data_IF_575675208482
#
_entry.id   IF_575675208482
#
_cell.length_a   1.000
_cell.length_b   1.000
_cell.length_c   1.000
_cell.angle_alpha   90.00
_cell.angle_beta   90.00
_cell.angle_gamma   90.00
#
_symmetry.space_group_name_H-M   'P 1'
#
loop_
_entity.id
_entity.type
_entity.pdbx_description
1 polymer ?
#
# COMPACT_ATOMS: atom_id res chain seq x y z
N UNK A 1 -6.75 12.03 21.82
CA UNK A 1 -5.92 11.21 21.80
C UNK A 1 -5.92 10.16 21.14
N UNK A 2 -4.46 10.01 20.37
CA UNK A 2 -4.41 8.52 19.18
C UNK A 2 -3.82 7.64 19.79
N UNK A 3 -4.34 6.98 19.82
CA UNK A 3 -4.47 5.10 20.69
C UNK A 3 -3.21 4.45 19.45
N UNK A 4 -1.67 4.21 19.98
CA UNK A 4 -0.83 3.02 19.93
C UNK A 4 -1.67 2.11 19.18
N UNK A 5 -1.68 1.56 17.54
CA UNK A 5 -1.91 0.60 17.19
C UNK A 5 -1.04 -0.70 17.84
N UNK A 6 -1.55 -1.87 18.67
CA UNK A 6 -0.39 -2.69 18.66
C UNK A 6 -1.05 -4.23 17.88
N UNK A 7 -0.31 -5.21 17.94
CA UNK A 7 -0.86 -6.32 17.58
C UNK A 7 0.05 -7.35 17.88
N UNK A 8 -0.71 -8.68 18.14
CA UNK A 8 0.31 -9.90 18.81
C UNK A 8 1.26 -10.57 17.86
N UNK A 9 2.20 -10.69 18.26
CA UNK A 9 3.55 -11.25 17.66
C UNK A 9 4.83 -10.25 16.90
N UNK A 10 4.07 -8.83 17.12
CA UNK A 10 5.45 -7.35 16.69
C UNK A 10 5.76 -6.95 17.46
N UNK A 11 7.28 -6.84 17.59
CA UNK A 11 7.95 -5.99 18.44
C UNK A 11 7.55 -4.61 18.21
N UNK A 12 6.78 -3.80 18.06
CA UNK A 12 6.05 -2.39 17.49
C UNK A 12 5.28 -2.51 17.77
N UNK A 13 5.05 -0.80 18.29
CA UNK A 13 3.36 -0.59 17.48
C UNK A 13 3.71 1.27 16.34
N UNK A 14 1.93 0.98 15.89
CA UNK A 14 1.98 1.89 14.96
C UNK A 14 1.27 3.14 15.36
N UNK A 15 1.38 4.02 15.19
CA UNK A 15 1.33 5.96 15.27
C UNK A 15 0.48 6.48 13.92
N UNK A 16 -0.82 5.99 14.22
CA UNK A 16 -1.67 6.73 12.82
C UNK A 16 -1.32 8.30 12.32
N UNK A 17 -1.74 8.72 13.40
CA UNK A 17 -1.38 10.15 12.88
C UNK A 17 0.25 10.64 12.52
N UNK A 18 0.85 9.28 12.35
CA UNK A 18 2.15 9.52 11.24
C UNK A 18 1.48 9.50 10.10
N UNK A 19 0.51 9.28 9.88
CA UNK A 19 0.15 9.41 7.98
C UNK A 19 0.25 10.46 7.49
N UNK A 20 -0.62 11.51 8.64
CA UNK A 20 -0.41 12.79 8.06
C UNK A 20 0.17 13.55 7.80
N UNK A 21 1.59 13.36 7.76
CA UNK A 21 3.07 13.83 7.55
C UNK A 21 3.86 13.03 6.90
N UNK A 22 3.54 11.89 6.54
CA UNK A 22 4.40 10.96 5.71
C UNK A 22 5.11 10.67 4.27
N UNK A 23 3.79 11.89 4.04
CA UNK A 23 4.15 11.92 2.57
C UNK A 23 3.41 10.86 1.61
N UNK A 24 3.04 9.88 1.69
CA UNK A 24 2.83 8.66 0.91
C UNK A 24 3.64 7.73 1.42
N UNK A 25 4.75 7.72 2.18
CA UNK A 25 6.00 6.63 1.89
C UNK A 25 5.67 5.07 1.53
N UNK A 26 4.64 4.89 2.16
CA UNK A 26 4.16 2.96 1.73
C UNK A 26 4.13 2.77 0.54
N UNK A 27 3.37 4.19 -0.16
CA UNK A 27 3.27 4.15 -1.57
C UNK A 27 3.95 4.45 -2.52
N UNK A 28 5.12 4.56 -1.93
CA UNK A 28 6.34 5.05 -3.09
C UNK A 28 7.96 4.80 -2.45
N UNK A 29 8.62 4.24 -3.83
CA UNK A 29 10.00 3.52 -3.55
C UNK A 29 10.56 2.74 -4.11
N UNK A 30 11.16 1.64 -4.08
CA UNK A 30 11.56 0.82 -5.30
C UNK A 30 10.16 -0.24 -5.92
N UNK A 31 10.60 -0.48 -6.98
CA UNK A 31 9.95 -1.13 -8.11
C UNK A 31 9.43 -2.55 -7.04
N UNK A 32 7.87 -3.19 -7.00
CA UNK A 32 7.67 -4.50 -6.46
C UNK A 32 6.13 -4.48 -7.01
N UNK A 33 5.80 -5.31 -6.01
CA UNK A 33 4.26 -6.13 -6.28
C UNK A 33 3.43 -5.45 -5.15
N UNK A 34 2.38 -5.05 -5.84
CA UNK A 34 0.93 -4.46 -5.22
C UNK A 34 0.12 -5.61 -5.59
N UNK A 35 0.38 -7.10 -4.82
CA UNK A 35 -1.26 -7.60 -4.99
C UNK A 35 -2.46 -7.42 -4.91
N UNK A 36 -2.87 -7.70 -5.50
CA UNK A 36 -4.69 -7.64 -5.67
C UNK A 36 -5.44 -8.95 -5.87
N UNK A 37 -6.71 -8.87 -5.38
CA UNK A 37 -7.05 -10.78 -5.56
C UNK A 37 -8.30 -10.14 -6.28
N UNK A 38 -9.40 -10.85 -6.79
CA UNK A 38 -10.62 -11.17 -7.43
C UNK A 38 -11.77 -10.11 -7.21
N UNK A 39 -11.88 -10.51 -5.76
CA UNK A 39 -12.41 -9.75 -4.34
C UNK A 39 -12.34 -8.30 -4.94
N UNK A 40 -11.08 -7.67 -4.81
CA UNK A 40 -10.73 -6.48 -4.67
C UNK A 40 -10.66 -6.08 -6.19
N UNK A 41 -10.42 -7.04 -7.06
CA UNK A 41 -10.50 -6.52 -8.32
C UNK A 41 -12.29 -5.98 -9.16
N UNK A 42 -12.84 -7.01 -8.34
CA UNK A 42 -14.06 -6.39 -8.92
C UNK A 42 -14.51 -4.91 -7.92
N UNK A 43 -14.25 -4.74 -6.75
CA UNK A 43 -15.02 -3.98 -5.82
C UNK A 43 -14.13 -2.37 -6.04
N UNK A 44 -12.87 -3.12 -6.83
CA UNK A 44 -12.67 -1.59 -7.40
C UNK A 44 -12.73 -1.10 -8.64
N UNK A 45 -13.18 -2.00 -9.93
CA UNK A 45 -14.00 -1.25 -11.17
C UNK A 45 -15.27 -1.07 -10.81
N UNK A 46 -15.85 -1.81 -9.85
CA UNK A 46 -17.44 -1.22 -9.63
C UNK A 46 -17.35 0.25 -9.04
N UNK A 47 -16.37 0.75 -8.20
CA UNK A 47 -16.00 1.54 -7.82
C UNK A 47 -15.81 2.93 -8.65
N UNK A 48 -14.80 2.71 -9.49
CA UNK A 48 -14.29 3.54 -10.59
C UNK A 48 -15.38 3.47 -11.40
N UNK A 49 -16.59 2.60 -11.79
CA UNK A 49 -17.46 2.57 -12.67
C UNK A 49 -16.66 1.90 -14.07
N UNK A 50 -16.38 0.53 -14.05
CA UNK A 50 -15.30 0.23 -15.24
C UNK A 50 -16.02 -1.14 -14.96
N UNK A 51 -15.81 -1.66 -16.35
CA UNK A 51 -15.88 -3.08 -16.57
C UNK A 51 -14.69 -4.19 -15.86
N UNK A 52 -14.60 -4.93 -15.36
CA UNK A 52 -13.29 -5.80 -14.63
C UNK A 52 -12.32 -5.51 -15.53
N UNK A 53 -12.35 -6.18 -17.03
CA UNK A 53 -12.07 -6.19 -18.44
C UNK A 53 -11.02 -4.63 -18.37
N UNK A 54 -11.95 -3.98 -18.49
CA UNK A 54 -11.28 -2.49 -18.48
C UNK A 54 -10.10 -1.97 -17.55
N UNK A 55 -11.07 -2.38 -16.56
CA UNK A 55 -10.11 -2.27 -14.96
C UNK A 55 -9.02 -3.27 -15.45
N UNK A 56 -8.74 -3.91 -15.92
CA UNK A 56 -7.51 -5.07 -15.33
C UNK A 56 -6.70 -4.17 -16.77
N UNK A 57 -7.01 -4.04 -17.90
CA UNK A 57 -6.19 -3.70 -19.04
C UNK A 57 -5.57 -2.19 -18.19
N UNK A 58 -5.99 -1.35 -17.55
CA UNK A 58 -5.52 0.09 -17.11
C UNK A 58 -5.20 0.11 -16.40
N UNK A 59 -5.37 -0.56 -15.11
CA UNK A 59 -4.35 -0.60 -13.89
C UNK A 59 -3.87 -2.30 -13.50
N UNK A 60 -3.77 -3.11 -13.92
CA UNK A 60 -3.04 -4.78 -13.75
C UNK A 60 -2.36 -4.75 -14.62
N UNK A 61 -1.55 -5.61 -14.20
CA UNK A 61 -0.42 -6.48 -14.78
C UNK A 61 -0.42 -7.41 -14.49
N UNK A 62 -0.41 -8.78 -14.91
CA UNK A 62 -0.24 -10.18 -14.95
C UNK A 62 1.18 -10.92 -13.84
N UNK A 63 1.54 -11.54 -13.11
CA UNK A 63 2.91 -12.24 -12.54
C UNK A 63 2.38 -13.68 -11.93
N UNK A 64 2.76 -14.55 -13.10
CA UNK A 64 2.63 -15.88 -13.31
C UNK A 64 1.00 -16.01 -12.95
N UNK A 65 0.53 -16.34 -11.58
CA UNK A 65 -1.13 -16.59 -11.59
C UNK A 65 -1.91 -15.48 -10.52
N UNK A 66 -0.74 -14.57 -10.21
CA UNK A 66 -1.24 -13.33 -9.26
C UNK A 66 -1.44 -12.13 -10.49
N UNK A 67 -2.46 -11.24 -10.22
CA UNK A 67 -2.11 -9.57 -10.21
C UNK A 67 -1.61 -8.72 -9.70
N UNK A 68 -1.12 -7.99 -10.15
CA UNK A 68 -0.65 -6.35 -9.68
C UNK A 68 -1.32 -5.62 -10.05
N UNK A 69 -1.28 -4.75 -9.02
CA UNK A 69 -1.33 -2.54 -9.58
C UNK A 69 -0.39 -2.48 -10.37
N UNK A 70 -0.42 -1.31 -10.75
CA UNK A 70 0.77 -1.19 -11.92
C UNK A 70 1.27 -0.30 -11.58
N UNK A 71 2.53 0.09 -11.62
CA UNK A 71 3.76 1.47 -11.06
C UNK A 71 3.72 2.32 -11.80
N UNK A 72 3.93 3.51 -11.66
CA UNK A 72 4.38 4.38 -12.27
C UNK A 72 5.73 4.74 -11.72
N UNK A 73 6.52 5.29 -12.54
CA UNK A 73 7.97 5.59 -12.63
C UNK A 73 7.96 6.71 -11.93
N UNK A 74 7.88 7.54 -10.69
CA UNK A 74 8.17 8.95 -10.91
C UNK A 74 9.62 9.57 -10.75
N UNK A 75 10.69 8.78 -10.58
CA UNK A 75 11.63 9.24 -10.66
C UNK A 75 12.78 8.11 -11.18
N UNK A 76 13.82 7.98 -11.57
CA UNK A 76 15.11 7.25 -12.02
C UNK A 76 14.97 5.87 -10.91
N UNK A 77 14.35 4.90 -11.08
CA UNK A 77 14.04 3.77 -9.78
C UNK A 77 13.20 4.10 -8.62
N UNK A 78 12.85 5.33 -8.50
CA UNK A 78 11.45 5.44 -7.75
C UNK A 78 10.34 5.35 -8.05
N UNK A 79 8.97 4.27 -7.67
CA UNK A 79 8.28 4.19 -8.26
C UNK A 79 7.07 4.16 -7.31
N UNK A 80 5.35 4.54 -7.95
CA UNK A 80 4.69 4.46 -6.76
C UNK A 80 3.44 3.88 -7.75
N UNK A 81 2.75 3.62 -6.60
CA UNK A 81 1.22 3.03 -7.19
C UNK A 81 0.79 3.78 -8.33
N UNK A 82 -0.04 3.17 -9.18
CA UNK A 82 -0.72 3.65 -10.08
C UNK A 82 -2.08 4.92 -9.55
N UNK A 83 -2.34 4.36 -8.07
CA UNK A 83 -3.40 4.98 -7.87
C UNK A 83 -3.16 6.23 -7.08
N UNK A 84 -1.42 6.10 -6.62
CA UNK A 84 -1.08 7.02 -5.47
C UNK A 84 -1.29 8.59 -6.38
N UNK A 85 -1.89 9.74 -5.49
CA UNK A 85 -1.65 10.87 -6.05
C UNK A 85 -0.81 11.53 -5.62
N UNK A 86 0.30 12.33 -6.90
CA UNK A 86 1.47 12.52 -6.76
C UNK A 86 1.80 14.16 -6.01
N UNK A 87 -0.28 14.77 -6.10
CA UNK A 87 -0.18 16.45 -5.67
C UNK A 87 -0.75 16.64 -4.18
N UNK A 88 -1.56 15.27 -3.98
CA UNK A 88 -1.80 15.29 -2.30
C UNK A 88 -1.36 14.65 -1.73
N UNK A 89 0.09 13.52 -2.36
CA UNK A 89 0.62 12.29 -1.69
C UNK A 89 0.02 11.73 -0.68
N UNK A 90 -1.28 11.37 -1.40
CA UNK A 90 -2.38 10.07 -0.56
C UNK A 90 -2.61 9.41 -1.80
N UNK A 91 -3.21 8.16 -1.08
CA UNK A 91 -4.14 7.34 -2.14
C UNK A 91 -5.26 7.64 -2.41
N UNK A 92 -5.43 7.68 -3.99
CA UNK A 92 -6.70 7.89 -4.29
C UNK A 92 -8.03 7.09 -4.24
N UNK A 93 -7.97 6.21 -4.10
CA UNK A 93 -8.92 4.59 -2.99
C UNK A 93 -8.65 4.24 -2.20
N UNK A 94 -7.98 5.38 -1.00
CA UNK A 94 -7.81 5.34 0.37
C UNK A 94 -8.73 4.00 0.89
N UNK A 95 -10.22 4.12 0.86
CA UNK A 95 -10.99 3.29 1.55
C UNK A 95 -11.15 2.31 0.88
N UNK A 96 -10.48 1.97 -0.39
CA UNK A 96 -10.73 0.82 -1.67
C UNK A 96 -9.92 0.12 -1.76
N UNK A 97 -8.42 0.31 -0.93
CA UNK A 97 -6.81 0.08 -0.82
C UNK A 97 -7.13 -1.62 -1.26
N UNK A 98 -6.37 -2.32 -1.68
CA UNK A 98 -6.15 -3.80 -1.26
C UNK A 98 -5.57 -4.28 0.04
N UNK A 99 -5.82 -5.57 0.25
CA UNK A 99 -5.91 -6.04 1.50
C UNK A 99 -3.77 -5.88 2.02
N UNK A 100 -3.41 -5.67 1.34
CA UNK A 100 -2.04 -6.01 1.15
C UNK A 100 -1.39 -4.09 1.94
N UNK A 101 -2.35 -3.50 1.07
CA UNK A 101 -1.97 -1.88 1.16
C UNK A 101 -2.52 -1.57 2.90
N UNK A 102 -4.02 -2.42 3.27
CA UNK A 102 -4.34 -1.87 4.50
C UNK A 102 -3.46 -2.55 5.41
N UNK A 103 -3.41 -3.84 5.54
CA UNK A 103 -2.48 -4.95 6.42
C UNK A 103 -1.22 -3.87 6.64
N UNK A 104 -0.59 -3.25 6.38
CA UNK A 104 0.82 -2.33 6.52
C UNK A 104 0.68 -1.87 7.76
N UNK A 105 1.79 -1.51 8.61
CA UNK A 105 2.78 -2.12 8.67
C UNK A 105 2.75 -3.20 9.15
N UNK A 106 1.78 -4.07 9.17
CA UNK A 106 1.56 -5.39 10.54
C UNK A 106 1.46 -6.54 9.26
N UNK A 107 2.32 -6.60 8.57
CA UNK A 107 2.79 -8.10 7.84
C UNK A 107 3.41 -8.75 7.88
N UNK A 108 3.46 -10.14 8.25
CA UNK A 108 4.10 -11.21 8.95
C UNK A 108 5.74 -11.10 8.58
N UNK A 109 5.99 -10.33 7.29
CA UNK A 109 7.95 -10.15 6.79
C UNK A 109 8.02 -9.05 8.42
N UNK A 110 7.54 -8.19 8.62
CA UNK A 110 8.03 -7.74 9.19
C UNK A 110 8.16 -7.80 10.80
N UNK A 111 7.33 -8.87 10.73
CA UNK A 111 7.74 -9.97 12.43
C UNK A 111 9.22 -9.88 12.62
N UNK A 112 10.07 -10.05 11.91
CA UNK A 112 11.60 -10.12 12.02
C UNK A 112 12.43 -9.18 11.23
N UNK A 113 11.48 -8.45 10.43
CA UNK A 113 12.15 -7.43 9.14
C UNK A 113 12.19 -5.59 9.94
N UNK A 114 11.91 -5.38 11.30
CA UNK A 114 11.48 -3.84 11.76
C UNK A 114 11.90 -3.03 11.55
N UNK A 115 13.76 -3.48 11.43
CA UNK A 115 14.64 -2.15 10.86
C UNK A 115 14.31 -1.88 9.29
N UNK A 116 13.60 -2.52 8.77
CA UNK A 116 13.70 -2.38 7.02
C UNK A 116 12.58 -1.36 7.52
N UNK A 117 11.31 -1.86 8.23
CA UNK A 117 9.69 -1.28 7.88
C UNK A 117 10.12 0.06 8.82
N UNK A 118 11.24 0.81 9.56
CA UNK A 118 11.30 2.04 10.30
C UNK A 118 11.89 3.00 9.05
N UNK A 119 12.22 2.19 7.88
CA UNK A 119 12.95 3.43 6.65
C UNK A 119 11.52 4.22 5.66
N UNK A 120 10.49 2.83 5.82
CA UNK A 120 9.51 2.75 4.97
C UNK A 120 8.46 3.51 5.45
N UNK A 121 8.37 3.45 7.26
CA UNK A 121 7.19 4.07 7.76
C UNK A 121 7.76 4.69 9.48
N UNK A 122 7.83 5.97 9.32
CA UNK A 122 7.50 7.16 10.09
C UNK A 122 6.90 7.27 11.83
N UNK A 123 5.95 6.23 11.31
CA UNK A 123 4.87 5.67 12.46
C UNK A 123 5.45 4.25 13.47
N UNK A 124 6.29 3.92 13.16
CA UNK A 124 6.82 2.93 13.98
C UNK A 124 7.19 3.14 15.39
N UNK A 125 7.15 2.45 16.49
CA UNK A 125 7.63 2.72 17.57
C UNK A 125 8.04 1.76 18.14
N UNK A 126 9.19 1.32 18.82
CA UNK A 126 9.38 0.33 19.17
C UNK A 126 8.64 -0.06 20.77
N UNK A 127 8.38 -1.25 20.99
CA UNK A 127 7.31 -1.98 22.07
C UNK A 127 8.80 -2.30 23.09
#
# INVERSE_FOLDING_TARGET
>A
MSSLIKKDGYSFSFNPKACESCGGKCCTGDSGYIWINIIEIERLSKHLNLTINEFSKKYLYKVGYKYSLKEIELEPNVYSCCFFDNTNKMCSIYEFRPNQCRTFPFWDYFKTNKEELKKECIGILDL
#
